data_IF_486697472358
#
_entry.id   IF_486697472358
#
_cell.length_a   1.000
_cell.length_b   1.000
_cell.length_c   1.000
_cell.angle_alpha   90.00
_cell.angle_beta   90.00
_cell.angle_gamma   90.00
#
_symmetry.space_group_name_H-M   'P 1'
#
loop_
_entity.id
_entity.type
_entity.pdbx_description
1 polymer ?
#
# COMPACT_ATOMS: atom_id res chain seq x y z
N UNK A 1 -3.21 10.65 -1.31
CA UNK A 1 -2.80 10.95 -2.69
C UNK A 1 -3.07 9.35 -3.36
N UNK A 2 -4.02 9.93 -4.49
CA UNK A 2 -4.06 8.29 -5.14
C UNK A 2 -3.00 8.73 -5.93
N UNK A 3 -2.34 7.75 -6.53
CA UNK A 3 -1.61 7.32 -7.76
C UNK A 3 -1.79 7.30 -9.46
N UNK A 4 -1.69 7.84 -10.11
CA UNK A 4 -2.24 7.69 -11.28
C UNK A 4 -2.59 6.48 -12.08
N UNK A 5 -3.70 5.55 -12.30
CA UNK A 5 -4.40 4.53 -12.33
C UNK A 5 -4.39 3.27 -11.31
N UNK A 6 -4.36 4.12 -10.21
CA UNK A 6 -4.55 2.80 -8.93
C UNK A 6 -5.55 2.30 -9.16
N UNK A 7 -5.91 0.96 -9.33
CA UNK A 7 -6.89 -0.13 -9.70
C UNK A 7 -6.27 -1.48 -8.12
N UNK A 8 -7.64 -1.46 -7.34
CA UNK A 8 -7.65 -2.37 -6.68
C UNK A 8 -8.98 -3.16 -7.00
N UNK A 9 -9.43 -4.56 -6.32
CA UNK A 9 -10.24 -5.33 -6.87
C UNK A 9 -10.30 -6.38 -5.53
N UNK A 10 -11.09 -6.01 -4.62
CA UNK A 10 -11.22 -7.20 -3.67
C UNK A 10 -12.37 -7.94 -3.52
N UNK A 11 -12.16 -9.17 -3.09
CA UNK A 11 -13.23 -10.27 -3.35
C UNK A 11 -13.62 -10.99 -2.50
N UNK A 12 -14.47 -11.52 -1.79
CA UNK A 12 -15.31 -12.25 -0.91
C UNK A 12 -16.10 -13.25 -1.29
N UNK A 13 -16.13 -14.20 -0.61
CA UNK A 13 -16.64 -15.86 -0.93
C UNK A 13 -17.00 -16.04 0.22
N UNK A 14 -18.50 -16.09 0.81
CA UNK A 14 -19.10 -17.23 2.02
C UNK A 14 -20.17 -18.07 1.38
N UNK A 15 -19.80 -19.80 1.89
CA UNK A 15 -20.44 -20.89 1.82
C UNK A 15 -21.04 -20.99 2.97
N UNK A 16 -22.33 -21.26 3.39
CA UNK A 16 -23.04 -21.81 4.30
C UNK A 16 -22.83 -23.66 4.08
N UNK A 17 -22.50 -24.36 4.63
CA UNK A 17 -22.50 -26.01 4.59
C UNK A 17 -23.70 -26.48 5.72
N UNK A 18 -25.14 -27.18 5.71
CA UNK A 18 -25.91 -27.60 6.26
C UNK A 18 -25.02 -28.50 7.36
N UNK A 19 -25.04 -28.60 8.49
CA UNK A 19 -24.39 -29.81 9.18
C UNK A 19 -25.49 -30.67 10.06
N UNK A 20 -25.86 -31.50 9.29
CA UNK A 20 -27.20 -32.52 9.82
C UNK A 20 -26.78 -32.78 11.34
N UNK A 21 -25.46 -33.36 11.78
CA UNK A 21 -25.12 -33.71 13.05
C UNK A 21 -25.05 -32.73 14.40
N UNK A 22 -25.73 -31.06 13.74
CA UNK A 22 -26.27 -30.27 14.76
C UNK A 22 -27.96 -30.27 15.48
N UNK A 23 -28.37 -30.48 14.29
CA UNK A 23 -29.97 -30.91 13.95
C UNK A 23 -30.54 -30.18 12.42
N UNK A 24 -31.31 -29.69 12.38
CA UNK A 24 -32.36 -29.12 11.46
C UNK A 24 -31.22 -27.50 11.00
N UNK A 25 -31.16 -27.23 12.07
CA UNK A 25 -30.57 -25.49 12.20
C UNK A 25 -29.48 -25.26 11.87
N UNK A 26 -28.64 -26.63 11.80
CA UNK A 26 -27.21 -26.47 12.21
C UNK A 26 -26.54 -26.23 11.25
N UNK A 27 -25.69 -25.18 10.91
CA UNK A 27 -24.80 -25.06 9.86
C UNK A 27 -23.41 -24.33 10.08
N UNK A 28 -22.28 -24.73 9.14
CA UNK A 28 -21.10 -24.26 9.17
C UNK A 28 -20.89 -22.82 8.05
N UNK A 29 -21.13 -22.05 8.65
CA UNK A 29 -20.59 -20.65 7.50
C UNK A 29 -18.97 -20.80 7.35
N UNK A 30 -18.52 -20.69 5.83
CA UNK A 30 -17.35 -20.46 5.59
C UNK A 30 -17.08 -19.57 4.76
N UNK A 31 -16.18 -18.41 5.27
CA UNK A 31 -15.60 -17.65 4.06
C UNK A 31 -14.64 -16.98 3.93
N UNK A 32 -13.87 -16.61 2.62
CA UNK A 32 -13.04 -16.59 1.71
C UNK A 32 -13.02 -14.97 2.18
N UNK A 33 -11.67 -14.06 2.02
CA UNK A 33 -11.67 -12.50 1.81
C UNK A 33 -10.13 -12.37 0.88
N UNK A 34 -10.37 -11.86 0.32
CA UNK A 34 -8.63 -11.47 -0.26
C UNK A 34 -9.07 -9.77 -1.12
N UNK A 35 -8.00 -9.35 0.07
CA UNK A 35 -7.45 -8.18 -0.34
C UNK A 35 -6.63 -7.76 -1.61
N UNK A 36 -6.85 -6.81 -2.89
CA UNK A 36 -6.03 -7.31 -3.75
C UNK A 36 -6.14 -8.26 -4.35
N UNK A 37 -6.82 -8.78 -4.93
CA UNK A 37 -6.86 -10.33 -5.10
C UNK A 37 -6.29 -10.98 -6.51
N UNK A 38 -6.22 -9.46 -7.59
CA UNK A 38 -4.95 -9.69 -8.71
C UNK A 38 -3.57 -9.40 -8.03
N UNK A 39 -3.21 -9.14 -7.16
CA UNK A 39 -1.90 -8.52 -6.24
C UNK A 39 -0.96 -7.83 -7.21
N UNK A 40 -1.98 -6.44 -7.97
CA UNK A 40 -1.61 -5.35 -8.07
C UNK A 40 -0.92 -4.49 -7.58
N UNK A 41 0.24 -4.22 -7.85
CA UNK A 41 0.97 -3.31 -7.48
C UNK A 41 0.58 -2.01 -7.59
N UNK A 42 0.09 -0.27 -7.01
CA UNK A 42 -0.60 0.45 -7.16
C UNK A 42 0.73 0.97 -6.57
N UNK A 43 1.59 1.89 -7.14
CA UNK A 43 2.65 2.30 -6.94
C UNK A 43 1.98 3.81 -6.70
N UNK A 44 3.12 4.29 -5.39
CA UNK A 44 3.12 5.38 -5.18
C UNK A 44 3.35 6.46 -6.67
N UNK A 45 3.28 8.18 -5.67
CA UNK A 45 4.00 9.06 -6.73
C UNK A 45 5.99 8.88 -6.50
N UNK A 46 6.76 9.43 -7.60
CA UNK A 46 7.97 9.52 -7.53
C UNK A 46 8.46 10.21 -6.16
N UNK A 47 9.52 9.67 -5.42
CA UNK A 47 9.90 10.48 -4.21
C UNK A 47 10.31 11.86 -4.69
N UNK A 48 10.29 13.09 -3.95
CA UNK A 48 10.82 13.97 -4.37
C UNK A 48 11.45 14.76 -3.79
N UNK A 49 12.58 14.12 -2.64
CA UNK A 49 13.54 14.53 -2.17
C UNK A 49 13.34 13.99 -0.55
N UNK A 50 13.80 14.52 0.37
CA UNK A 50 13.92 13.90 1.79
C UNK A 50 12.89 14.25 2.55
N UNK A 51 11.33 14.46 1.79
CA UNK A 51 10.23 14.16 2.13
C UNK A 51 8.81 13.96 1.60
N UNK A 52 8.41 13.39 1.97
CA UNK A 52 7.00 12.55 1.09
C UNK A 52 5.94 13.80 1.26
N UNK A 53 5.94 14.99 1.46
CA UNK A 53 5.24 16.06 1.69
C UNK A 53 5.83 17.23 0.62
N UNK A 54 4.72 17.65 -0.27
CA UNK A 54 5.20 18.74 -1.42
C UNK A 54 6.01 20.38 -0.63
N UNK A 55 5.18 20.11 0.53
CA UNK A 55 5.93 21.43 1.45
C UNK A 55 7.48 21.14 1.88
N UNK A 56 7.78 20.03 2.01
CA UNK A 56 9.14 19.81 2.36
C UNK A 56 10.15 19.14 1.50
N UNK A 57 9.82 19.22 0.06
CA UNK A 57 10.43 18.40 -0.62
C UNK A 57 12.21 19.08 -1.03
N UNK A 58 13.09 18.72 -0.70
CA UNK A 58 14.32 19.00 -0.79
C UNK A 58 14.87 17.97 -1.99
N UNK A 59 14.99 18.62 -2.86
CA UNK A 59 16.01 17.77 -3.91
C UNK A 59 17.15 17.72 -3.77
N UNK A 60 18.18 18.62 -3.08
CA UNK A 60 19.47 18.74 -2.82
C UNK A 60 19.40 18.70 -1.51
N UNK A 61 20.47 18.01 -0.65
CA UNK A 61 20.67 18.11 0.71
C UNK A 61 21.25 19.40 1.30
N UNK A 62 21.64 20.23 0.72
CA UNK A 62 22.06 21.52 1.16
C UNK A 62 21.18 22.49 1.37
N UNK A 63 21.79 23.55 2.20
CA UNK A 63 21.21 24.72 2.97
C UNK A 63 21.47 25.94 1.26
N UNK A 64 20.44 26.45 0.27
CA UNK A 64 20.93 27.15 -0.41
C UNK A 64 22.12 28.58 -0.36
N UNK A 65 22.64 28.57 0.55
CA UNK A 65 24.32 29.06 1.07
C UNK A 65 25.25 28.35 1.45
N UNK A 66 25.36 27.39 1.12
CA UNK A 66 26.92 26.83 1.50
C UNK A 66 27.54 27.32 0.65
N UNK A 67 28.20 28.03 1.51
CA UNK A 67 29.20 29.19 0.52
C UNK A 67 30.71 28.58 1.56
N UNK A 68 31.30 27.83 0.75
CA UNK A 68 32.52 27.21 1.34
C UNK A 68 33.69 28.49 1.03
N UNK A 69 34.61 29.87 1.32
CA UNK A 69 35.59 29.97 1.02
C UNK A 69 35.37 30.93 -0.21
N UNK A 70 34.04 31.99 -0.48
CA UNK A 70 33.42 32.41 -1.77
C UNK A 70 32.91 31.72 -2.80
N UNK A 71 33.10 30.05 -2.90
CA UNK A 71 33.31 29.19 -4.31
C UNK A 71 31.75 28.29 -3.86
N UNK A 72 30.68 29.06 -5.06
CA UNK A 72 29.20 27.87 -5.03
C UNK A 72 29.51 26.24 -4.74
N UNK A 73 29.63 25.73 -3.89
CA UNK A 73 29.73 24.01 -4.26
C UNK A 73 28.42 23.96 -4.93
N UNK A 74 28.20 22.81 -5.95
CA UNK A 74 27.33 22.30 -6.81
C UNK A 74 27.23 21.12 -5.35
N UNK A 75 25.75 21.05 -5.67
CA UNK A 75 25.50 19.64 -4.38
C UNK A 75 25.04 18.45 -5.49
N UNK A 76 24.81 17.65 -5.23
CA UNK A 76 24.20 16.30 -6.38
C UNK A 76 22.87 16.16 -5.58
N UNK A 77 22.12 16.06 -6.33
CA UNK A 77 20.76 15.71 -6.54
C UNK A 77 20.63 14.57 -5.64
N UNK A 78 19.44 14.20 -4.76
CA UNK A 78 19.58 13.20 -3.87
C UNK A 78 19.58 11.80 -4.49
N UNK A 79 19.69 10.90 -4.33
CA UNK A 79 19.51 9.69 -4.99
C UNK A 79 18.04 9.10 -5.01
N UNK A 80 17.72 9.63 -4.08
CA UNK A 80 16.05 8.53 -4.07
C UNK A 80 15.05 9.64 -5.06
N UNK A 81 15.12 11.02 -5.50
CA UNK A 81 14.45 11.78 -6.81
C UNK A 81 13.98 11.18 -7.72
N UNK A 82 12.86 11.26 -8.02
CA UNK A 82 12.41 10.45 -9.27
C UNK A 82 12.29 9.28 -8.80
N UNK A 83 12.69 8.24 -7.74
CA UNK A 83 12.42 7.02 -7.98
C UNK A 83 10.99 6.25 -7.19
N UNK A 84 10.48 5.41 -7.35
CA UNK A 84 9.54 4.83 -6.76
C UNK A 84 9.80 4.16 -5.96
N UNK A 85 9.49 4.51 -4.71
CA UNK A 85 10.12 3.66 -3.56
C UNK A 85 9.07 2.58 -2.42
N UNK A 86 7.82 3.16 -2.85
CA UNK A 86 6.49 2.77 -2.37
C UNK A 86 4.85 2.29 -3.06
N UNK A 87 4.77 1.55 -2.64
CA UNK A 87 2.91 1.41 -2.98
C UNK A 87 2.19 2.73 -2.17
N UNK A 88 1.31 3.31 -2.65
CA UNK A 88 -0.52 4.22 -2.46
C UNK A 88 -1.32 2.94 -1.85
N UNK A 89 -0.90 1.27 -2.00
CA UNK A 89 -2.05 0.87 -1.23
C UNK A 89 -1.43 -0.29 -0.43
N UNK A 90 -1.79 -1.29 0.63
CA UNK A 90 -1.17 -2.28 1.20
C UNK A 90 -1.16 -3.46 0.27
N UNK A 91 0.10 -4.26 0.57
CA UNK A 91 -0.01 -5.54 0.08
C UNK A 91 -1.25 -6.80 0.06
N UNK A 92 -1.16 -7.87 -0.70
CA UNK A 92 -2.60 -8.81 -1.16
C UNK A 92 -2.42 -9.09 0.28
N UNK A 93 -3.66 -9.28 1.02
CA UNK A 93 -4.13 -9.53 2.24
C UNK A 93 -5.34 -10.90 2.34
N UNK A 94 -5.11 -11.99 2.27
CA UNK A 94 -6.55 -12.71 2.45
C UNK A 94 -6.27 -13.59 3.80
N UNK A 95 -7.68 -13.57 4.26
CA UNK A 95 -8.27 -14.09 5.74
C UNK A 95 -9.37 -15.35 5.02
N UNK A 96 -9.63 -15.85 6.53
CA UNK A 96 -10.72 -16.97 6.54
C UNK A 96 -11.02 -16.58 7.86
N UNK A 97 -12.18 -16.89 7.70
CA UNK A 97 -13.03 -17.33 8.89
C UNK A 97 -14.08 -18.49 8.95
N UNK A 98 -14.32 -18.96 10.04
CA UNK A 98 -15.27 -20.42 9.77
C UNK A 98 -16.08 -19.43 11.31
N UNK A 99 -17.80 -20.26 11.38
CA UNK A 99 -18.07 -19.66 12.08
C UNK A 99 -19.09 -20.54 12.19
N UNK A 100 -19.88 -21.44 13.17
CA UNK A 100 -20.72 -22.44 13.56
C UNK A 100 -21.81 -21.64 13.95
N UNK A 101 -23.10 -21.71 13.31
CA UNK A 101 -24.39 -21.39 14.05
C UNK A 101 -25.24 -22.67 14.37
N UNK A 102 -26.03 -22.84 15.43
CA UNK A 102 -27.04 -24.29 15.69
C UNK A 102 -28.24 -23.36 17.27
#
# INVERSE_FOLDING_TARGET
MRGPGLTNVDFSMGKDTALSMLGESGKLEFRAEFFNVFNHANFASPEIGLGDTPSAALVFPGSANEFAGGVLIPQPRLPSVGKILKTSTSSRQIQFSLKLLF
#
